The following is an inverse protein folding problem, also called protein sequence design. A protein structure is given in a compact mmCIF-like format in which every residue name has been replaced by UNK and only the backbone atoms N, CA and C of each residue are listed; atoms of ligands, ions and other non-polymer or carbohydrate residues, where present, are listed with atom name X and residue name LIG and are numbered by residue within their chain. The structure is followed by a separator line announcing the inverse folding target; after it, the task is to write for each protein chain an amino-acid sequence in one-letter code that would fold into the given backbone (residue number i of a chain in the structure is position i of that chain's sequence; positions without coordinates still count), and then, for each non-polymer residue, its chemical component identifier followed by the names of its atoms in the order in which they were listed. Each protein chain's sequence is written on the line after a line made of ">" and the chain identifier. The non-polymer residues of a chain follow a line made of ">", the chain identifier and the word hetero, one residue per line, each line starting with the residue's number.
data_IF_101633319212
#
_entry.id   IF_101633319212
#
_cell.length_a   1.000
_cell.length_b   1.000
_cell.length_c   1.000
_cell.angle_alpha   90.00
_cell.angle_beta   90.00
_cell.angle_gamma   90.00
#
_symmetry.space_group_name_H-M   'P 1'
#
loop_
_entity.id
_entity.type
_entity.pdbx_description
1 polymer ?
#
# COMPACT_ATOMS: atom_id res chain seq x y z
N UNK A 1 -0.27 27.29 -24.92
CA UNK A 1 -0.37 27.24 -23.61
C UNK A 1 0.56 28.68 -23.40
N UNK A 2 -0.07 29.71 -24.13
CA UNK A 2 0.28 30.95 -23.95
C UNK A 2 -0.42 32.13 -22.83
N UNK A 3 0.50 32.52 -21.46
CA UNK A 3 -0.04 33.08 -21.04
C UNK A 3 1.06 33.09 -19.42
N UNK A 4 2.00 32.83 -19.43
CA UNK A 4 2.85 33.10 -18.46
C UNK A 4 4.15 34.15 -18.77
N UNK A 5 4.21 35.29 -18.15
CA UNK A 5 5.37 36.21 -18.65
C UNK A 5 6.46 36.16 -18.38
N UNK A 6 7.26 36.14 -18.72
CA UNK A 6 8.86 35.94 -18.28
C UNK A 6 9.10 36.83 -16.89
N UNK A 7 8.27 37.52 -16.56
CA UNK A 7 8.30 38.02 -15.14
C UNK A 7 7.51 37.57 -14.27
N UNK A 8 6.91 36.76 -14.52
CA UNK A 8 5.62 35.65 -13.39
C UNK A 8 6.53 34.14 -13.25
N UNK A 9 7.74 33.85 -14.43
CA UNK A 9 8.41 32.68 -14.55
C UNK A 9 9.66 33.08 -13.57
N UNK A 10 10.25 34.64 -13.86
CA UNK A 10 11.38 34.68 -12.78
C UNK A 10 10.61 34.97 -11.36
N UNK A 11 9.29 35.07 -10.93
CA UNK A 11 8.71 35.40 -9.66
C UNK A 11 9.20 33.72 -9.06
N UNK A 12 8.48 32.69 -9.90
CA UNK A 12 8.64 31.49 -9.67
C UNK A 12 10.13 30.91 -9.28
N UNK A 13 10.98 31.31 -9.89
CA UNK A 13 12.42 30.65 -10.56
C UNK A 13 13.46 31.34 -9.54
N UNK A 14 13.34 32.92 -9.28
CA UNK A 14 14.23 33.83 -8.52
C UNK A 14 14.06 34.22 -7.33
N UNK A 15 13.10 33.98 -6.54
CA UNK A 15 12.83 33.90 -5.53
C UNK A 15 13.06 32.38 -4.38
N UNK A 16 14.55 31.67 -3.93
CA UNK A 16 14.23 30.73 -3.38
C UNK A 16 13.93 30.63 -2.16
N UNK A 17 13.10 29.23 -1.94
CA UNK A 17 12.43 27.99 -2.78
C UNK A 17 11.37 28.53 -3.30
N UNK A 18 10.67 28.32 -4.55
CA UNK A 18 8.97 27.97 -4.53
C UNK A 18 8.89 26.81 -3.33
N UNK A 19 7.78 27.47 -2.52
CA UNK A 19 7.54 26.55 -1.36
C UNK A 19 7.32 25.25 -1.92
N UNK A 20 7.75 24.78 -0.88
CA UNK A 20 7.36 23.22 -1.85
C UNK A 20 5.67 22.70 -2.17
N UNK A 21 4.99 23.35 -1.32
CA UNK A 21 3.36 23.84 -1.58
C UNK A 21 3.20 24.30 -3.28
N UNK A 22 3.94 25.26 -3.87
CA UNK A 22 3.32 25.33 -4.86
C UNK A 22 3.81 24.24 -5.72
N UNK A 23 5.21 24.00 -5.81
CA UNK A 23 5.10 22.10 -6.77
C UNK A 23 4.56 21.39 -6.63
N UNK A 24 4.31 21.16 -5.27
CA UNK A 24 3.20 20.25 -4.83
C UNK A 24 1.49 20.37 -5.11
N UNK A 25 1.51 21.37 -5.59
CA UNK A 25 0.30 21.73 -6.13
C UNK A 25 0.20 21.93 -7.64
N UNK A 26 1.13 21.79 -8.01
CA UNK A 26 1.51 21.84 -9.81
C UNK A 26 1.21 19.92 -10.36
N UNK A 27 2.42 19.05 -9.58
CA UNK A 27 2.66 18.05 -9.53
C UNK A 27 1.58 16.71 -9.01
N UNK A 28 0.51 17.72 -7.78
CA UNK A 28 -0.76 16.73 -7.67
C UNK A 28 -2.09 17.58 -7.95
N UNK A 29 -2.88 16.76 -8.68
CA UNK A 29 -4.32 17.53 -9.00
C UNK A 29 -5.11 16.64 -8.58
N UNK A 30 -5.81 16.41 -7.52
CA UNK A 30 -6.55 15.54 -7.36
C UNK A 30 -7.87 15.53 -7.44
N UNK A 31 -8.54 15.02 -8.60
CA UNK A 31 -10.05 15.51 -8.77
C UNK A 31 -10.87 15.68 -7.37
N UNK A 32 -12.09 15.94 -7.50
CA UNK A 32 -13.32 15.91 -6.84
C UNK A 32 -13.54 14.46 -6.60
N UNK A 33 -13.85 13.85 -5.38
CA UNK A 33 -13.63 12.12 -5.34
C UNK A 33 -15.02 12.22 -6.05
N UNK A 34 -15.16 10.56 -6.77
CA UNK A 34 -15.69 9.96 -7.58
C UNK A 34 -16.71 9.00 -7.38
N UNK A 35 -16.07 8.58 -6.08
CA UNK A 35 -16.56 7.37 -4.79
C UNK A 35 -16.73 7.77 -3.30
N UNK A 36 -17.44 7.33 -2.85
CA UNK A 36 -17.36 7.33 -1.27
C UNK A 36 -17.28 5.82 -0.78
N UNK A 37 -16.91 5.53 0.81
CA UNK A 37 -17.20 4.47 1.30
C UNK A 37 -17.99 4.79 2.26
N UNK A 38 -18.87 3.74 2.01
CA UNK A 38 -20.40 4.15 2.76
C UNK A 38 -20.45 2.35 4.09
N UNK A 39 -20.55 2.62 5.21
CA UNK A 39 -20.67 1.50 6.42
C UNK A 39 -21.44 0.45 5.75
N UNK A 40 -21.13 -0.64 5.86
CA UNK A 40 -21.88 -2.15 5.24
C UNK A 40 -22.67 -2.53 6.45
N UNK A 41 -23.85 -1.74 7.03
CA UNK A 41 -24.73 -2.30 8.10
C UNK A 41 -25.34 -3.71 8.16
N UNK A 42 -25.29 -4.35 6.92
CA UNK A 42 -25.84 -5.86 6.39
C UNK A 42 -24.54 -6.82 6.82
N UNK A 43 -23.29 -6.33 7.00
CA UNK A 43 -22.32 -7.23 6.81
C UNK A 43 -21.94 -7.93 8.39
N UNK A 44 -22.21 -8.28 8.90
CA UNK A 44 -21.89 -10.17 10.12
C UNK A 44 -20.17 -9.38 10.43
N UNK A 45 -19.95 -9.75 11.40
CA UNK A 45 -18.08 -9.36 11.59
C UNK A 45 -17.41 -9.90 11.00
N UNK A 46 -16.24 -9.18 10.50
CA UNK A 46 -15.79 -10.39 9.82
C UNK A 46 -14.60 -11.08 10.07
N UNK A 47 -15.03 -12.60 9.45
CA UNK A 47 -14.10 -13.80 9.87
C UNK A 47 -12.44 -13.73 10.15
N UNK A 48 -12.03 -13.58 11.39
CA UNK A 48 -10.43 -13.69 11.39
C UNK A 48 -10.34 -15.31 11.19
N UNK A 49 -9.48 -14.77 9.94
CA UNK A 49 -9.38 -16.65 9.51
C UNK A 49 -7.88 -17.12 10.71
N UNK A 50 -8.02 -17.41 12.06
CA UNK A 50 -7.31 -18.14 12.52
C UNK A 50 -6.92 -19.80 12.28
N UNK A 51 -6.88 -19.70 11.07
CA UNK A 51 -6.28 -21.20 10.74
C UNK A 51 -5.27 -21.79 11.63
N UNK A 52 -5.64 -21.98 12.50
CA UNK A 52 -5.18 -23.10 13.54
C UNK A 52 -4.87 -24.31 13.17
N UNK A 53 -3.69 -24.60 12.26
CA UNK A 53 -3.23 -26.06 12.00
C UNK A 53 -2.99 -26.70 12.73
N UNK A 54 -3.81 -28.08 12.05
CA UNK A 54 -4.11 -29.33 12.84
C UNK A 54 -2.69 -29.62 13.55
N UNK A 55 -2.79 -30.05 14.87
CA UNK A 55 -1.36 -30.53 15.08
C UNK A 55 -1.47 -31.46 14.83
N UNK A 56 -0.42 -32.16 14.10
CA UNK A 56 0.44 -33.39 13.92
C UNK A 56 0.48 -34.88 15.22
N UNK A 57 -0.92 -35.02 15.06
CA UNK A 57 -1.10 -36.64 15.74
C UNK A 57 0.44 -37.00 15.83
N UNK A 58 1.07 -37.47 16.66
CA UNK A 58 2.43 -38.85 16.06
C UNK A 58 1.81 -39.93 16.64
N UNK A 59 1.04 -40.66 15.80
CA UNK A 59 1.30 -42.31 15.66
C UNK A 59 2.84 -42.81 16.55
N UNK A 60 2.46 -43.36 17.92
CA UNK A 60 3.50 -44.12 17.84
C UNK A 60 3.74 -45.57 17.18
N UNK A 61 5.02 -45.66 16.69
CA UNK A 61 5.60 -46.80 16.59
C UNK A 61 6.20 -47.51 17.08
N UNK A 62 6.27 -48.33 18.28
CA UNK A 62 6.58 -49.42 18.66
C UNK A 62 8.07 -49.65 17.60
N UNK A 63 9.39 -49.85 18.28
CA UNK A 63 10.58 -50.56 17.78
C UNK A 63 11.58 -51.00 19.17
N UNK A 64 11.97 -52.24 19.79
CA UNK A 64 12.68 -52.70 20.59
C UNK A 64 14.37 -52.33 20.59
N UNK A 65 15.16 -52.38 21.09
CA UNK A 65 15.97 -52.99 21.52
C UNK A 65 17.27 -51.86 21.06
N UNK A 66 18.19 -52.06 22.21
CA UNK A 66 18.64 -52.19 23.17
C UNK A 66 20.14 -51.84 23.14
N UNK A 67 20.74 -51.50 24.44
CA UNK A 67 22.28 -51.79 25.02
C UNK A 67 22.85 -49.86 24.71
N UNK A 68 23.40 -49.74 26.57
CA UNK A 68 24.02 -49.98 27.52
C UNK A 68 25.52 -49.24 27.55
N UNK A 69 25.36 -48.95 29.23
CA UNK A 69 26.53 -47.91 29.51
C UNK A 69 26.22 -46.75 29.86
N UNK A 70 26.15 -46.41 31.15
CA UNK A 70 27.71 -46.46 32.45
C UNK A 70 28.32 -45.05 31.92
N UNK A 71 28.46 -43.87 33.11
CA UNK A 71 28.19 -44.17 34.30
C UNK A 71 28.39 -42.40 34.62
N UNK A 72 28.45 -41.93 35.90
CA UNK A 72 28.88 -40.84 36.97
C UNK A 72 28.77 -39.40 36.31
N UNK A 73 28.59 -38.46 37.06
CA UNK A 73 28.41 -38.56 38.78
C UNK A 73 29.09 -37.39 39.39
N UNK A 74 28.79 -36.44 40.09
CA UNK A 74 29.58 -35.27 40.95
C UNK A 74 28.95 -33.75 40.25
N UNK A 75 28.71 -32.56 40.44
CA UNK A 75 28.42 -32.59 42.13
C UNK A 75 28.76 -31.12 42.28
N UNK A 76 27.69 -30.59 42.64
CA UNK A 76 27.67 -28.61 43.45
C UNK A 76 28.08 -27.89 43.18
N UNK A 77 27.48 -26.45 43.41
CA UNK A 77 26.80 -26.02 44.46
C UNK A 77 27.06 -24.58 44.91
N UNK A 78 25.62 -23.86 45.06
CA UNK A 78 25.90 -22.73 45.58
C UNK A 78 26.24 -21.15 44.86
N UNK A 79 25.44 -19.98 45.07
CA UNK A 79 24.30 -19.72 45.64
C UNK A 79 24.31 -17.98 45.96
N UNK A 80 23.15 -17.57 45.94
CA UNK A 80 22.75 -16.19 46.48
C UNK A 80 23.14 -14.93 45.69
N UNK A 81 22.03 -14.20 44.72
CA UNK A 81 21.37 -13.61 45.53
C UNK A 81 22.11 -12.18 45.56
N UNK A 82 20.88 -10.86 45.49
CA UNK A 82 19.49 -10.62 45.07
C UNK A 82 18.56 -9.58 44.75
N UNK A 83 17.70 -9.04 44.50
CA UNK A 83 17.04 -7.56 44.65
C UNK A 83 17.13 -7.37 43.00
N UNK A 84 15.92 -6.89 42.57
CA UNK A 84 14.46 -6.48 42.79
C UNK A 84 13.83 -5.20 42.24
N UNK A 85 13.38 -5.19 41.48
CA UNK A 85 12.25 -3.98 41.11
C UNK A 85 11.68 -4.46 39.97
N UNK A 86 10.32 -4.77 40.32
CA UNK A 86 9.20 -4.68 39.22
C UNK A 86 8.73 -3.14 38.70
N UNK A 87 8.71 -3.04 37.70
CA UNK A 87 7.47 -2.25 36.99
C UNK A 87 7.48 -2.67 35.64
N UNK A 88 6.39 -3.03 35.01
CA UNK A 88 4.97 -2.78 35.32
C UNK A 88 4.90 -1.66 34.04
N UNK A 89 4.58 -2.19 32.81
CA UNK A 89 4.40 -1.76 31.77
C UNK A 89 3.84 -2.39 30.60
N UNK A 90 2.11 -2.73 30.56
CA UNK A 90 1.63 -3.07 30.18
C UNK A 90 1.15 -2.71 28.58
N UNK A 91 0.87 -3.89 27.60
CA UNK A 91 0.46 -3.78 26.76
C UNK A 91 0.10 -2.63 25.73
N UNK A 92 0.31 -3.14 24.77
CA UNK A 92 0.54 -1.68 22.99
C UNK A 92 0.51 -2.85 21.82
N UNK A 93 0.50 -4.46 21.96
CA UNK A 93 -0.37 -5.08 20.65
C UNK A 93 -1.24 -4.30 20.67
N UNK A 94 -1.12 -3.70 18.73
CA UNK A 94 -2.25 -2.84 18.24
C UNK A 94 -2.80 -3.65 17.39
N UNK A 95 -4.10 -4.29 17.84
CA UNK A 95 -5.14 -5.62 17.75
C UNK A 95 -5.59 -4.47 16.70
N UNK A 96 -5.70 -5.34 15.57
CA UNK A 96 -6.12 -4.75 14.72
C UNK A 96 -7.55 -3.73 14.97
N UNK A 97 -7.79 -3.25 15.13
CA UNK A 97 -9.33 -2.26 15.74
C UNK A 97 -10.14 -2.68 14.64
N UNK A 98 -11.51 -2.97 14.63
CA UNK A 98 -12.30 -3.91 13.70
C UNK A 98 -13.06 -2.75 13.08
N UNK A 99 -12.26 -2.99 11.86
CA UNK A 99 -12.64 -2.10 10.75
C UNK A 99 -13.96 -2.67 10.14
N UNK A 100 -15.22 -1.81 10.23
CA UNK A 100 -16.57 -2.22 9.82
C UNK A 100 -16.13 -2.33 8.04
N UNK A 101 -16.94 -3.68 7.47
CA UNK A 101 -16.98 -3.75 6.28
C UNK A 101 -17.18 -2.53 5.63
N UNK A 102 -16.78 -2.26 4.75
CA UNK A 102 -17.05 -0.98 3.69
C UNK A 102 -17.84 -1.40 2.38
N UNK A 103 -18.76 -0.57 2.21
CA UNK A 103 -19.25 -0.76 0.52
C UNK A 103 -18.86 0.31 -0.68
N UNK A 104 -18.58 0.12 -1.50
CA UNK A 104 -18.22 0.89 -2.58
C UNK A 104 -19.71 1.78 -3.50
N UNK A 105 -19.46 2.71 -2.95
CA UNK A 105 -20.28 3.69 -3.82
C UNK A 105 -19.59 4.65 -4.65
N UNK A 106 -20.36 4.36 -6.26
CA UNK A 106 -19.37 5.19 -7.01
C UNK A 106 -20.43 6.24 -7.86
N UNK A 107 -19.77 7.70 -8.08
CA UNK A 107 -21.21 8.45 -8.44
C UNK A 107 -20.74 8.05 -10.06
N UNK A 108 -21.74 9.33 -10.67
CA UNK A 108 -21.97 9.16 -12.28
C UNK A 108 -20.07 9.65 -13.27
N UNK A 109 -19.69 10.03 -12.12
CA UNK A 109 -18.16 11.28 -12.58
C UNK A 109 -17.37 9.59 -12.98
N UNK A 110 -17.69 8.24 -12.35
CA UNK A 110 -16.13 7.06 -12.33
C UNK A 110 -16.73 6.68 -13.43
N UNK A 111 -17.92 6.51 -14.24
CA UNK A 111 -17.76 6.51 -15.56
C UNK A 111 -18.00 4.97 -15.58
N UNK A 112 -18.28 4.33 -15.08
CA UNK A 112 -18.54 2.80 -14.31
C UNK A 112 -19.27 1.77 -15.65
N UNK A 113 -18.39 1.14 -16.33
CA UNK A 113 -18.74 0.21 -17.34
C UNK A 113 -19.18 -1.49 -17.06
N UNK A 114 -18.79 -1.33 -15.97
CA UNK A 114 -19.30 -3.09 -15.69
C UNK A 114 -20.36 -3.03 -14.65
N UNK A 115 -21.19 -4.61 -13.88
CA UNK A 115 -22.24 -4.75 -13.87
C UNK A 115 -22.11 -4.37 -12.20
N UNK A 116 -23.48 -4.52 -11.02
CA UNK A 116 -22.88 -4.11 -10.01
C UNK A 116 -22.77 -5.32 -9.19
N UNK A 117 -22.67 -6.70 -10.13
CA UNK A 117 -21.59 -7.62 -9.32
C UNK A 117 -20.08 -7.54 -9.31
N UNK A 118 -20.18 -6.34 -10.13
CA UNK A 118 -18.47 -6.85 -10.35
C UNK A 118 -18.26 -5.70 -8.96
N UNK A 119 -19.11 -4.63 -9.09
CA UNK A 119 -18.72 -4.35 -7.88
C UNK A 119 -18.57 -4.26 -6.18
N UNK A 120 -19.89 -5.30 -5.93
CA UNK A 120 -20.21 -5.83 -5.13
C UNK A 120 -19.14 -6.97 -4.34
N UNK A 121 -18.18 -7.06 -5.03
CA UNK A 121 -16.90 -7.97 -5.12
C UNK A 121 -15.72 -7.05 -4.96
N UNK A 122 -15.53 -5.98 -5.70
CA UNK A 122 -14.46 -5.18 -5.25
C UNK A 122 -14.76 -4.77 -3.76
N UNK A 123 -13.54 -5.15 -3.13
CA UNK A 123 -12.95 -5.09 -1.77
C UNK A 123 -12.56 -3.67 -1.27
N UNK A 124 -12.98 -2.81 -0.81
CA UNK A 124 -12.36 -1.09 -0.16
C UNK A 124 -12.27 -1.15 1.31
N UNK A 125 -11.01 -0.49 1.64
CA UNK A 125 -11.43 -0.16 3.19
C UNK A 125 -10.32 0.59 3.24
N UNK A 126 -9.89 1.41 4.85
CA UNK A 126 -8.90 2.69 5.17
C UNK A 126 -7.60 1.87 5.44
N UNK A 127 -6.94 2.19 5.26
CA UNK A 127 -4.98 2.02 6.02
C UNK A 127 -4.56 3.14 6.98
N UNK A 128 -3.99 2.95 7.27
CA UNK A 128 -3.12 4.05 8.03
C UNK A 128 -1.85 4.14 7.85
N UNK A 129 -1.10 5.31 7.11
CA UNK A 129 0.19 5.85 6.67
C UNK A 129 1.10 6.16 8.18
N UNK A 130 2.38 5.98 8.05
CA UNK A 130 3.36 6.21 8.81
C UNK A 130 3.19 7.56 9.35
N UNK A 131 2.85 8.69 8.27
CA UNK A 131 2.95 10.12 8.85
C UNK A 131 1.37 10.26 9.23
N UNK A 132 0.25 9.16 9.11
CA UNK A 132 -0.71 9.01 10.56
C UNK A 132 -2.43 9.47 9.23
N UNK A 133 -1.65 9.74 7.92
CA UNK A 133 -3.02 9.68 7.45
C UNK A 133 -3.78 8.46 7.30
N UNK A 134 -5.08 8.45 6.82
CA UNK A 134 -6.18 7.72 6.41
C UNK A 134 -6.41 7.22 4.63
N UNK A 135 -5.67 6.61 4.25
CA UNK A 135 -5.86 6.14 3.02
C UNK A 135 -6.00 5.16 2.46
N UNK A 136 -7.36 5.39 1.21
CA UNK A 136 -8.40 4.27 0.52
C UNK A 136 -7.39 3.36 -0.02
N UNK A 137 -8.08 2.24 -0.29
CA UNK A 137 -7.32 1.07 -0.58
C UNK A 137 -8.45 0.36 -1.02
N UNK A 138 -8.46 -0.78 -2.88
CA UNK A 138 -9.13 -0.91 -3.06
C UNK A 138 -8.70 -1.93 -3.64
N UNK A 139 -8.83 -3.67 -3.62
CA UNK A 139 -8.86 -4.95 -4.05
C UNK A 139 -10.05 -5.53 -4.77
N UNK A 140 -9.64 -5.95 -5.99
CA UNK A 140 -10.32 -6.60 -6.97
C UNK A 140 -9.68 -7.57 -7.28
N UNK A 141 -10.66 -8.89 -7.24
CA UNK A 141 -10.13 -10.45 -7.39
C UNK A 141 -11.02 -10.60 -9.00
N UNK A 142 -9.98 -9.87 -9.50
CA UNK A 142 -10.64 -10.65 -11.41
C UNK A 142 -10.59 -11.86 -11.84
N UNK A 143 -9.42 -12.68 -11.14
CA UNK A 143 -9.89 -13.85 -11.73
C UNK A 143 -9.45 -15.14 -10.61
N UNK A 144 -9.95 -16.09 -10.62
CA UNK A 144 -10.33 -17.45 -9.70
C UNK A 144 -8.93 -17.75 -9.35
N UNK A 145 -7.88 -18.10 -10.39
CA UNK A 145 -6.68 -18.70 -10.05
C UNK A 145 -5.52 -17.75 -10.03
N UNK A 146 -5.73 -16.36 -10.23
CA UNK A 146 -4.88 -15.37 -10.36
C UNK A 146 -3.64 -15.60 -9.24
N UNK A 147 -2.56 -16.11 -10.01
CA UNK A 147 -1.07 -16.39 -8.64
C UNK A 147 -0.80 -14.82 -8.88
N UNK A 148 -0.34 -13.78 -9.69
CA UNK A 148 0.23 -12.77 -9.27
C UNK A 148 -1.13 -11.55 -8.33
N UNK A 149 -0.85 -10.60 -7.84
CA UNK A 149 -1.64 -9.10 -7.65
C UNK A 149 -0.63 -8.26 -7.51
N UNK A 150 -1.55 -7.27 -8.53
CA UNK A 150 -0.89 -6.08 -9.04
C UNK A 150 -0.70 -4.75 -8.04
N UNK A 151 0.32 -4.33 -7.18
CA UNK A 151 0.00 -3.09 -6.84
C UNK A 151 0.22 -2.18 -7.84
N UNK A 152 -1.12 -1.39 -7.92
CA UNK A 152 -1.20 -0.38 -8.94
C UNK A 152 -1.13 0.85 -8.02
N UNK A 153 -0.13 2.12 -8.81
CA UNK A 153 -0.31 3.07 -8.12
C UNK A 153 -0.48 3.71 -9.15
N UNK A 154 -1.72 4.55 -9.12
CA UNK A 154 -2.23 5.65 -10.29
C UNK A 154 -1.66 6.48 -10.56
N UNK A 155 -2.39 7.21 -11.65
CA UNK A 155 -2.22 8.35 -12.24
C UNK A 155 -2.27 9.43 -11.51
N UNK A 156 -1.63 11.10 -12.00
CA UNK A 156 -2.03 12.27 -11.78
C UNK A 156 -3.18 12.50 -12.18
N UNK A 157 -4.30 13.21 -11.38
CA UNK A 157 -6.12 13.69 -11.74
C UNK A 157 -6.93 12.79 -12.22
N UNK A 158 -6.81 11.48 -11.47
CA UNK A 158 -7.87 10.12 -11.16
C UNK A 158 -7.64 9.50 -9.66
N UNK A 159 -8.82 9.18 -9.28
CA UNK A 159 -8.76 8.37 -8.45
C UNK A 159 -9.38 7.11 -8.18
N UNK A 160 -9.63 6.32 -7.26
CA UNK A 160 -10.05 4.88 -6.98
C UNK A 160 -11.07 4.67 -8.19
N UNK A 161 -12.06 5.29 -7.95
CA UNK A 161 -13.28 5.08 -8.38
C UNK A 161 -13.17 5.41 -10.06
N UNK A 162 -13.07 6.36 -10.58
CA UNK A 162 -12.75 6.39 -12.24
C UNK A 162 -11.50 5.31 -12.28
N UNK A 163 -10.84 5.00 -11.91
CA UNK A 163 -10.12 3.43 -12.23
C UNK A 163 -10.47 2.54 -12.09
N UNK A 164 -11.53 2.53 -11.56
CA UNK A 164 -12.03 0.83 -11.34
C UNK A 164 -12.68 0.21 -12.53
N UNK A 165 -13.66 0.89 -13.06
CA UNK A 165 -13.42 -0.03 -14.70
C UNK A 165 -11.82 -0.85 -15.72
N UNK A 166 -11.52 0.31 -15.08
CA UNK A 166 -9.62 -0.03 -16.18
C UNK A 166 -9.06 -1.30 -15.43
N UNK A 167 -9.55 -1.19 -13.56
CA UNK A 167 -8.71 -2.59 -12.43
C UNK A 167 -9.19 -3.77 -13.48
N UNK A 168 -10.48 -3.35 -13.27
CA UNK A 168 -11.45 -4.93 -14.11
C UNK A 168 -10.80 -5.51 -15.08
N UNK A 169 -11.12 -4.15 -16.02
CA UNK A 169 -10.75 -4.78 -17.61
C UNK A 169 -9.54 -5.32 -17.56
N UNK A 170 -8.14 -4.88 -16.95
CA UNK A 170 -6.97 -4.70 -16.95
C UNK A 170 -6.69 -6.59 -16.04
N UNK A 171 -7.43 -6.76 -14.99
CA UNK A 171 -6.72 -7.75 -14.09
C UNK A 171 -7.43 -9.28 -15.27
N UNK A 172 -8.47 -9.07 -15.64
CA UNK A 172 -9.32 -10.31 -16.28
C UNK A 172 -8.30 -10.43 -17.83
N UNK A 173 -7.84 -9.44 -18.26
CA UNK A 173 -7.24 -9.41 -19.83
C UNK A 173 -5.45 -10.29 -19.41
N UNK A 174 -4.95 -9.95 -18.14
CA UNK A 174 -3.76 -9.96 -17.79
C UNK A 174 -3.83 -11.33 -16.73
N UNK A 175 -5.69 -12.02 -16.11
CA UNK A 175 -4.75 -12.73 -15.39
C UNK A 175 -4.31 -13.16 -13.84
N UNK A 176 -4.62 -11.83 -13.55
CA UNK A 176 -3.87 -10.76 -12.26
C UNK A 176 -4.96 -10.27 -11.15
N UNK A 177 -4.63 -10.46 -10.27
CA UNK A 177 -5.95 -9.45 -9.26
C UNK A 177 -5.26 -8.10 -8.93
N UNK A 178 -5.53 -7.27 -8.79
CA UNK A 178 -5.22 -5.44 -8.79
C UNK A 178 -5.96 -5.26 -7.42
N UNK A 179 -5.14 -4.77 -6.83
CA UNK A 179 -4.96 -3.60 -5.49
C UNK A 179 -4.29 -2.37 -5.75
N UNK A 180 -4.92 -1.85 -5.54
CA UNK A 180 -4.91 0.14 -6.22
C UNK A 180 -5.05 0.84 -4.46
N UNK A 181 -4.47 1.86 -4.41
CA UNK A 181 -4.71 2.93 -3.23
C UNK A 181 -4.76 4.45 -3.70
N UNK A 182 -5.14 5.11 -3.26
CA UNK A 182 -5.31 6.35 -3.23
C UNK A 182 -4.14 7.11 -2.58
N UNK A 183 -3.58 8.56 -3.32
CA UNK A 183 -2.51 8.82 -2.19
C UNK A 183 -3.39 10.09 -1.25
N UNK A 184 -2.35 10.53 -0.52
CA UNK A 184 -2.95 11.24 0.51
C UNK A 184 -3.18 12.49 0.11
N UNK A 185 -4.86 13.24 -0.10
CA UNK A 185 -5.55 13.75 -0.67
C UNK A 185 -6.61 13.81 -1.63
N UNK A 186 -6.42 12.23 -2.37
CA UNK A 186 -6.91 11.88 -3.39
C UNK A 186 -7.87 11.06 -2.71
N UNK A 187 -9.19 10.97 -3.63
CA UNK A 187 -10.35 10.19 -3.46
C UNK A 187 -11.11 10.50 -2.07
N UNK A 188 -11.26 9.28 -0.89
CA UNK A 188 -11.50 9.51 0.34
C UNK A 188 -10.14 9.66 1.14
N UNK A 189 -9.11 9.60 0.60
CA UNK A 189 -7.79 10.02 1.57
C UNK A 189 -7.40 10.82 2.25
N UNK A 190 -7.65 11.02 3.22
CA UNK A 190 -6.86 12.30 4.18
C UNK A 190 -6.08 12.71 4.01
N UNK A 191 -5.40 13.95 4.31
CA UNK A 191 -4.06 14.65 4.27
C UNK A 191 -3.95 15.22 3.06
N UNK A 192 -2.84 15.39 2.39
CA UNK A 192 -2.63 16.46 1.47
C UNK A 192 -1.58 16.09 0.44
N UNK A 193 -1.51 15.90 -0.91
CA UNK A 193 -0.39 15.11 -1.46
C UNK A 193 0.48 16.19 -1.37
N UNK A 194 1.66 15.18 -1.29
CA UNK A 194 2.99 15.67 -1.19
C UNK A 194 3.89 14.24 -1.18
N UNK A 195 5.21 14.42 -1.77
CA UNK A 195 5.94 13.30 -1.99
C UNK A 195 6.26 12.75 -0.64
N UNK A 196 6.39 13.19 0.58
CA UNK A 196 6.49 12.44 1.72
C UNK A 196 5.79 11.51 2.10
N UNK A 197 4.36 11.78 1.70
CA UNK A 197 3.24 11.31 1.88
C UNK A 197 2.80 10.17 0.56
N UNK A 198 3.48 10.38 -0.50
CA UNK A 198 3.31 9.65 -1.66
C UNK A 198 4.17 8.05 -1.26
N UNK A 199 5.19 8.64 -0.77
CA UNK A 199 6.06 7.39 -0.23
C UNK A 199 5.47 6.18 1.08
N UNK A 200 4.81 7.14 2.14
CA UNK A 200 4.40 6.51 3.04
C UNK A 200 2.69 5.91 2.57
N UNK A 201 2.01 6.27 1.74
CA UNK A 201 0.87 5.60 1.14
C UNK A 201 1.28 4.31 0.50
N UNK A 202 2.00 4.32 -0.26
CA UNK A 202 2.37 3.08 -0.53
C UNK A 202 3.20 2.11 0.10
N UNK A 203 3.66 2.53 1.15
CA UNK A 203 4.26 1.61 2.12
C UNK A 203 3.18 0.94 2.86
N UNK A 204 2.36 1.99 3.04
CA UNK A 204 0.95 1.47 4.14
C UNK A 204 0.21 0.80 2.99
N UNK A 205 -0.49 0.33 1.32
CA UNK A 205 -0.64 0.35 0.96
C UNK A 205 0.27 -1.88 0.78
N UNK A 206 1.43 -1.18 0.83
CA UNK A 206 2.32 -2.85 0.76
C UNK A 206 2.18 -3.87 1.90
N UNK A 207 2.02 -2.63 3.19
CA UNK A 207 1.46 -3.50 3.86
C UNK A 207 0.57 -4.19 4.46
N UNK A 208 -0.56 -3.64 3.80
CA UNK A 208 -2.18 -3.84 3.90
C UNK A 208 -2.46 -5.06 3.00
N UNK A 209 -1.30 -5.08 2.16
CA UNK A 209 -1.77 -5.68 0.79
C UNK A 209 -1.07 -7.43 1.29
N UNK A 210 0.23 -7.43 1.96
CA UNK A 210 0.75 -8.57 2.71
C UNK A 210 0.17 -8.69 4.01
N UNK A 211 -0.61 -8.35 4.76
CA UNK A 211 -0.46 -8.76 6.55
C UNK A 211 -2.53 -8.59 6.21
N UNK A 212 -2.78 -7.99 5.69
CA UNK A 212 -4.49 -8.62 5.30
C UNK A 212 -4.65 -9.50 4.43
N UNK A 213 -3.87 -9.71 3.32
CA UNK A 213 -4.51 -10.66 2.49
C UNK A 213 -3.07 -11.72 2.80
N UNK A 214 -2.21 -11.61 3.14
CA UNK A 214 -1.18 -12.76 3.00
C UNK A 214 -0.81 -13.14 1.58
N UNK A 215 -0.31 -12.14 1.25
CA UNK A 215 0.58 -12.06 -0.31
C UNK A 215 1.85 -11.83 0.39
N UNK A 216 2.64 -12.88 -1.11
CA UNK A 216 3.99 -13.19 -0.91
C UNK A 216 4.32 -11.71 -1.51
N UNK A 217 5.64 -11.40 -1.31
CA UNK A 217 6.16 -10.36 -2.16
C UNK A 217 6.56 -10.72 -3.44
N UNK A 218 7.21 -12.30 -3.66
CA UNK A 218 6.97 -12.87 -4.80
C UNK A 218 6.17 -13.12 -5.62
N UNK A 219 4.77 -12.53 -5.20
CA UNK A 219 3.20 -12.92 -6.13
C UNK A 219 3.14 -11.60 -5.99
N UNK A 220 3.72 -10.23 -5.68
CA UNK A 220 3.38 -8.91 -5.76
C UNK A 220 4.35 -8.50 -7.57
N UNK A 221 3.49 -7.79 -8.09
CA UNK A 221 3.58 -7.00 -9.15
C UNK A 221 3.02 -5.76 -9.01
N UNK A 222 4.62 -4.60 -9.22
CA UNK A 222 4.19 -3.61 -8.57
C UNK A 222 4.09 -2.72 -10.02
N UNK A 223 3.14 -1.70 -10.40
CA UNK A 223 2.77 -1.31 -11.57
C UNK A 223 2.45 -0.06 -11.35
N UNK A 224 3.76 1.50 -11.95
CA UNK A 224 3.21 2.82 -11.40
C UNK A 224 2.79 3.22 -13.03
N UNK A 225 1.41 3.78 -12.92
CA UNK A 225 1.52 5.03 -13.87
C UNK A 225 1.55 6.00 -13.87
N UNK A 226 2.53 6.69 -15.11
CA UNK A 226 2.60 8.46 -14.70
C UNK A 226 3.40 9.16 -13.71
N UNK A 227 2.83 9.33 -12.29
CA UNK A 227 3.11 9.91 -11.14
C UNK A 227 3.59 8.82 -10.43
N UNK A 228 2.48 7.93 -10.36
CA UNK A 228 2.76 6.77 -9.64
C UNK A 228 3.84 5.95 -9.92
N UNK A 229 4.66 6.00 -11.11
CA UNK A 229 6.09 5.25 -11.22
C UNK A 229 6.83 5.59 -10.40
N UNK A 230 6.70 7.08 -9.51
CA UNK A 230 7.66 7.13 -8.18
C UNK A 230 7.83 6.26 -7.58
N UNK A 231 6.67 6.39 -6.35
CA UNK A 231 5.78 5.56 -5.11
C UNK A 231 6.62 4.12 -5.73
N UNK A 232 6.13 3.78 -6.89
CA UNK A 232 6.90 2.42 -7.17
C UNK A 232 8.22 1.69 -7.24
N UNK A 233 8.95 2.91 -8.06
CA UNK A 233 10.47 3.10 -8.44
C UNK A 233 11.11 2.74 -6.59
N UNK A 234 10.84 3.97 -5.86
CA UNK A 234 10.95 3.71 -4.70
C UNK A 234 10.62 2.54 -3.18
N UNK A 235 9.37 2.00 -3.88
CA UNK A 235 9.24 0.87 -2.79
C UNK A 235 10.17 -0.79 -3.31
N UNK A 236 10.23 -0.32 -5.08
CA UNK A 236 10.81 -1.44 -5.41
C UNK A 236 12.77 -1.17 -4.93
N UNK A 237 13.31 -0.22 -5.13
CA UNK A 237 14.73 -0.16 -4.17
C UNK A 237 14.51 -0.72 -2.73
N UNK A 238 13.85 -0.61 -2.32
CA UNK A 238 13.43 -1.10 -0.49
C UNK A 238 12.73 -2.80 -0.37
N UNK A 239 12.37 -3.54 -1.30
CA UNK A 239 11.50 -4.44 -1.59
C UNK A 239 12.21 -5.81 -2.59
N UNK A 240 11.82 -7.00 -2.51
CA UNK A 240 11.84 -7.75 -3.93
C UNK A 240 10.36 -7.69 -3.87
N UNK A 241 10.16 -7.91 -5.10
CA UNK A 241 8.79 -8.17 -5.53
C UNK A 241 8.96 -9.18 -7.45
N UNK A 242 7.70 -9.25 -7.62
CA UNK A 242 7.50 -10.30 -8.73
C UNK A 242 8.04 -9.88 -9.71
N UNK A 243 7.67 -8.64 -10.57
CA UNK A 243 8.11 -7.66 -11.34
C UNK A 243 7.84 -5.75 -10.78
N UNK A 244 8.25 -5.15 -11.77
CA UNK A 244 8.16 -3.94 -11.97
C UNK A 244 7.85 -3.47 -13.53
N UNK A 245 6.73 -2.92 -13.23
CA UNK A 245 5.79 -2.24 -14.49
C UNK A 245 5.87 -0.99 -14.23
N UNK A 246 6.72 -0.05 -15.03
CA UNK A 246 6.51 1.59 -15.65
C UNK A 246 6.13 2.17 -16.81
N UNK A 247 4.84 2.55 -16.60
CA UNK A 247 3.53 2.77 -17.27
C UNK A 247 3.78 4.26 -17.71
N UNK A 248 4.39 5.09 -19.17
CA UNK A 248 4.69 6.35 -18.66
C UNK A 248 5.43 6.97 -17.84
N UNK A 249 6.87 6.60 -17.53
CA UNK A 249 7.65 7.05 -16.42
C UNK A 249 8.00 8.57 -16.88
N UNK A 250 7.77 9.32 -15.53
CA UNK A 250 8.60 10.61 -15.59
C UNK A 250 10.28 10.15 -15.13
N UNK A 251 10.80 11.19 -15.30
CA UNK A 251 12.23 11.10 -14.94
C UNK A 251 12.53 12.13 -13.76
N UNK A 252 11.67 13.29 -13.59
CA UNK A 252 11.46 14.09 -12.67
C UNK A 252 10.33 15.17 -12.67
N UNK A 253 9.79 15.82 -12.05
CA UNK A 253 9.18 16.74 -12.23
C UNK A 253 9.15 18.27 -13.20
N UNK A 254 10.65 18.62 -12.90
CA UNK A 254 11.31 19.79 -13.55
C UNK A 254 11.51 19.35 -15.36
N UNK A 255 11.41 17.91 -15.50
CA UNK A 255 11.61 17.34 -16.78
C UNK A 255 10.49 17.47 -17.89
N UNK A 256 9.89 17.10 -17.01
CA UNK A 256 8.19 16.99 -17.47
C UNK A 256 7.75 18.34 -17.40
N UNK A 257 7.85 19.61 -17.25
CA UNK A 257 7.25 21.16 -17.00
C UNK A 257 8.30 21.41 -18.19
N UNK A 258 9.43 21.14 -17.96
CA UNK A 258 10.83 21.55 -19.14
C UNK A 258 11.77 20.68 -19.42
N UNK A 259 11.46 20.18 -20.70
CA UNK A 259 12.07 18.39 -21.16
C UNK A 259 13.48 18.77 -21.44
N UNK A 260 14.28 20.33 -21.87
CA UNK A 260 15.15 20.44 -21.86
C UNK A 260 16.25 20.28 -20.97
N UNK A 261 15.44 20.25 -19.65
CA UNK A 261 16.51 19.73 -18.30
C UNK A 261 17.41 19.42 -18.50
N UNK A 262 18.85 20.08 -18.50
CA UNK A 262 20.31 18.88 -18.05
C UNK A 262 20.70 18.58 -16.99
N UNK A 263 20.15 19.04 -16.17
CA UNK A 263 20.64 19.78 -14.29
C UNK A 263 19.21 19.09 -13.65
N UNK A 264 19.78 18.38 -12.68
CA UNK A 264 18.81 18.35 -11.34
C UNK A 264 19.11 19.41 -10.13
N UNK A 265 18.22 20.09 -9.79
CA UNK A 265 18.10 20.90 -9.35
C UNK A 265 16.99 20.83 -7.73
N UNK A 266 17.89 21.47 -6.76
CA UNK A 266 17.54 20.94 -5.22
C UNK A 266 15.77 20.98 -4.69
N UNK A 267 15.20 22.04 -5.99
CA UNK A 267 13.62 21.87 -5.89
C UNK A 267 13.03 21.32 -7.36
N UNK A 268 14.15 20.45 -7.26
CA UNK A 268 12.94 19.36 -8.61
C UNK A 268 12.13 18.25 -7.46
N UNK A 269 11.33 18.42 -8.21
CA UNK A 269 10.26 17.06 -7.59
C UNK A 269 10.38 15.57 -8.31
N UNK A 270 10.51 14.62 -6.83
CA UNK A 270 11.20 13.10 -7.27
C UNK A 270 12.13 13.71 -8.83
N UNK A 271 13.77 14.12 -7.89
CA UNK A 271 14.94 14.72 -8.67
C UNK A 271 15.68 12.87 -8.76
#
# INVERSE_FOLDING_TARGET
>A
MNGLSVSELCCLFCCPPCPSRIAAKLAFLPPEPTYALLPDLEAGPVPTSSTTAPGLRSRGSTVAGGGGGSAAGLGGGGGGGGGGSASGGGGGGGGAAGEGRWKLHLTERAEFQYTQRELDVTEVFLTRSSRGNRVGCMYIRCAPAARFTVLFSHGNAVDLGQMSSFYIGLGTRINCNIFSYDYSGYGVSTGKPSEKNLYADIDAAWQALRTRYGISPENIILYGQSIGTVPTVDLASRYECAAVILHSPLTSGMRVAFPDTKKTYCFDAFP
#
